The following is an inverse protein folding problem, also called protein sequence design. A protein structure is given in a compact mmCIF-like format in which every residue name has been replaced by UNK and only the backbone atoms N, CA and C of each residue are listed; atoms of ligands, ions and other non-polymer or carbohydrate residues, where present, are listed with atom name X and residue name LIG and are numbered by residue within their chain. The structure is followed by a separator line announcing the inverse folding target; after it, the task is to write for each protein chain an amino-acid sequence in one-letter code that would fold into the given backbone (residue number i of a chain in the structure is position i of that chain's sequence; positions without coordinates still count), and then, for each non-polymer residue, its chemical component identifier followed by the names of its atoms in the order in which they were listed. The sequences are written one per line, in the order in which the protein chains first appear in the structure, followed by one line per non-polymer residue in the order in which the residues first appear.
data_IF_608402624853
#
_entry.id   IF_608402624853
#
_cell.length_a   1.000
_cell.length_b   1.000
_cell.length_c   1.000
_cell.angle_alpha   90.00
_cell.angle_beta   90.00
_cell.angle_gamma   90.00
#
_symmetry.space_group_name_H-M   'P 1'
#
loop_
_entity.id
_entity.type
_entity.pdbx_description
1 polymer ?
#
# COMPACT_ATOMS: atom_id res chain seq x y z
N UNK A 1 1.19 5.06 12.63
CA UNK A 1 1.75 4.28 11.60
C UNK A 1 0.45 3.93 10.53
N UNK A 2 0.43 4.65 9.42
CA UNK A 2 -0.55 4.34 8.62
C UNK A 2 -0.47 2.76 8.11
N UNK A 3 -1.61 1.97 7.25
CA UNK A 3 -2.03 1.25 7.26
C UNK A 3 -2.24 1.21 5.66
N UNK A 4 -2.08 -0.38 5.18
CA UNK A 4 -2.81 -0.30 3.84
C UNK A 4 -4.33 -0.46 3.85
N UNK A 5 -5.22 -0.65 4.92
CA UNK A 5 -6.32 -0.46 5.34
C UNK A 5 -6.89 1.23 5.16
N UNK A 6 -6.31 1.95 5.50
CA UNK A 6 -6.06 3.20 5.78
C UNK A 6 -6.09 4.10 4.68
N UNK A 7 -5.39 3.23 3.72
CA UNK A 7 -4.76 4.17 2.29
C UNK A 7 -5.97 3.82 1.66
N UNK A 8 -5.91 2.26 1.23
CA UNK A 8 -6.63 1.80 0.14
C UNK A 8 -8.20 1.30 0.37
N UNK A 9 -8.75 1.08 1.81
CA UNK A 9 -10.02 1.16 2.18
C UNK A 9 -10.35 -0.65 1.78
N UNK A 10 -11.48 -0.86 1.06
CA UNK A 10 -11.42 -2.44 0.93
C UNK A 10 -10.80 -2.79 -0.12
N UNK A 11 -9.97 -2.10 -1.17
CA UNK A 11 -8.91 -2.49 -2.16
C UNK A 11 -7.93 -3.07 -1.64
N UNK A 12 -7.55 -2.66 0.08
CA UNK A 12 -6.29 -3.72 0.50
C UNK A 12 -5.94 -5.13 0.46
N UNK A 13 -7.46 -5.74 0.61
CA UNK A 13 -7.60 -6.92 0.27
C UNK A 13 -6.81 -7.62 -1.15
N UNK A 14 -6.82 -7.15 -2.18
CA UNK A 14 -6.27 -7.38 -3.59
C UNK A 14 -4.89 -7.47 -2.89
N UNK A 15 -4.34 -6.80 -1.96
CA UNK A 15 -2.73 -7.16 -1.97
C UNK A 15 -2.72 -8.41 -1.25
N UNK A 16 -3.42 -9.33 -0.70
CA UNK A 16 -3.09 -10.18 -0.15
C UNK A 16 -2.74 -11.46 -1.00
N UNK A 17 -2.65 -11.02 -2.59
CA UNK A 17 -2.02 -12.23 -3.30
C UNK A 17 -0.35 -11.96 -3.17
N UNK A 18 -0.21 -10.66 -2.21
CA UNK A 18 1.84 -10.70 -2.47
C UNK A 18 1.91 -10.88 -1.01
N UNK A 19 0.91 -11.34 -0.20
CA UNK A 19 1.32 -11.62 1.46
C UNK A 19 1.48 -10.17 2.10
N UNK A 20 0.89 -9.67 1.64
CA UNK A 20 0.54 -8.22 2.43
C UNK A 20 -0.75 -8.15 3.30
N UNK A 21 -1.10 -7.82 4.50
CA UNK A 21 -2.28 -7.91 4.95
C UNK A 21 -2.64 -6.28 5.04
N UNK A 22 -4.31 -6.37 5.03
CA UNK A 22 -4.84 -4.57 5.26
C UNK A 22 -4.15 -3.97 6.06
N UNK A 23 -3.93 -4.68 7.71
CA UNK A 23 -3.34 -4.17 8.69
C UNK A 23 -1.84 -4.18 8.81
N UNK A 24 -0.82 -4.55 7.50
CA UNK A 24 0.34 -4.48 7.57
C UNK A 24 0.46 -2.27 7.48
N UNK A 25 2.01 -1.94 7.91
CA UNK A 25 2.12 -0.87 7.39
C UNK A 25 2.45 -0.50 6.44
N UNK A 26 2.23 0.36 5.90
CA UNK A 26 2.23 0.93 4.24
C UNK A 26 3.82 0.90 4.05
N UNK A 27 4.64 1.30 4.70
CA UNK A 27 6.29 1.46 4.02
C UNK A 27 6.50 -0.17 3.67
N UNK A 28 5.96 -1.01 4.60
CA UNK A 28 6.39 -2.42 4.75
C UNK A 28 5.47 -3.11 3.35
N UNK A 29 4.70 -2.64 3.11
CA UNK A 29 3.86 -3.33 2.29
C UNK A 29 4.66 -2.78 0.78
N UNK A 30 4.87 -1.48 0.75
CA UNK A 30 5.80 -0.92 -0.48
C UNK A 30 7.22 -1.92 -0.30
N UNK A 31 7.82 -1.92 0.67
CA UNK A 31 8.99 -2.40 0.44
C UNK A 31 9.04 -4.24 -0.48
N UNK A 32 7.57 -5.04 0.21
CA UNK A 32 7.19 -6.01 -0.52
C UNK A 32 6.98 -6.10 -2.01
N UNK A 33 6.41 -5.10 -2.31
CA UNK A 33 6.20 -4.60 -3.61
C UNK A 33 7.25 -4.25 -4.95
N UNK A 34 8.21 -3.80 -4.44
CA UNK A 34 8.89 -3.10 -4.72
C UNK A 34 9.95 -4.26 -5.30
N UNK A 35 9.95 -5.75 -4.56
CA UNK A 35 10.60 -6.82 -4.99
C UNK A 35 9.73 -7.75 -5.79
N UNK A 36 8.43 -7.62 -5.81
CA UNK A 36 7.05 -8.34 -6.24
C UNK A 36 5.95 -7.93 -7.44
N UNK A 37 5.91 -6.60 -6.96
CA UNK A 37 5.13 -6.00 -8.40
C UNK A 37 5.27 -4.41 -8.38
N UNK A 38 6.57 -4.59 -8.77
CA UNK A 38 7.22 -2.83 -8.69
C UNK A 38 6.24 -1.82 -9.35
N UNK A 39 5.30 -1.70 -9.97
CA UNK A 39 4.17 -1.46 -10.78
C UNK A 39 3.10 -1.25 -9.73
N UNK A 40 2.83 -1.58 -8.74
CA UNK A 40 1.80 -1.87 -7.44
C UNK A 40 2.29 -1.16 -6.65
N UNK A 41 3.51 -1.17 -6.07
CA UNK A 41 4.72 -0.15 -5.46
C UNK A 41 4.77 1.64 -5.99
N UNK A 42 4.77 1.65 -7.60
CA UNK A 42 4.60 2.62 -7.28
C UNK A 42 3.52 3.49 -7.63
N UNK A 43 2.74 3.08 -8.30
CA UNK A 43 1.01 3.22 -7.55
C UNK A 43 0.94 3.66 -6.08
N UNK A 44 0.96 2.72 -5.11
CA UNK A 44 0.84 2.86 -3.76
C UNK A 44 1.96 4.21 -3.17
N UNK A 45 2.68 4.37 -3.70
CA UNK A 45 3.76 5.68 -3.71
C UNK A 45 3.20 6.95 -4.12
N UNK A 46 2.53 6.67 -4.88
CA UNK A 46 1.44 8.14 -5.90
C UNK A 46 0.39 8.11 -5.18
N UNK A 47 -0.41 7.60 -4.56
CA UNK A 47 -1.71 6.83 -3.41
C UNK A 47 -1.17 8.09 -2.43
N UNK A 48 -0.48 7.54 -1.81
CA UNK A 48 0.50 7.93 -0.63
C UNK A 48 0.89 9.70 -0.40
N UNK A 49 1.27 9.74 -1.75
CA UNK A 49 1.95 11.33 -1.98
C UNK A 49 0.29 12.12 -1.92
N UNK A 50 -0.80 12.11 -2.84
CA UNK A 50 -1.96 12.19 -3.22
C UNK A 50 -2.96 12.45 -1.72
N UNK A 51 -2.48 11.28 -0.86
CA UNK A 51 -3.15 11.68 0.56
C UNK A 51 -2.38 12.29 0.82
N UNK A 52 -1.46 12.55 1.29
CA UNK A 52 -0.78 13.51 2.19
C UNK A 52 -0.68 15.29 1.79
N UNK A 53 -1.17 15.35 0.53
CA UNK A 53 -1.44 16.29 0.30
C UNK A 53 -2.87 16.86 0.45
N UNK A 54 -4.42 16.03 1.04
CA UNK A 54 -5.38 16.02 1.52
C UNK A 54 -5.59 16.09 2.59
N UNK A 55 -4.70 15.83 3.75
CA UNK A 55 -4.92 15.59 5.20
C UNK A 55 -4.12 16.70 6.15
#
# INVERSE_FOLDING_TARGET
MTTVRELLGVSAFSLLRYGIHPDDDIYRAIEILEREAPHVADLLKSVMGGWRLST
#
